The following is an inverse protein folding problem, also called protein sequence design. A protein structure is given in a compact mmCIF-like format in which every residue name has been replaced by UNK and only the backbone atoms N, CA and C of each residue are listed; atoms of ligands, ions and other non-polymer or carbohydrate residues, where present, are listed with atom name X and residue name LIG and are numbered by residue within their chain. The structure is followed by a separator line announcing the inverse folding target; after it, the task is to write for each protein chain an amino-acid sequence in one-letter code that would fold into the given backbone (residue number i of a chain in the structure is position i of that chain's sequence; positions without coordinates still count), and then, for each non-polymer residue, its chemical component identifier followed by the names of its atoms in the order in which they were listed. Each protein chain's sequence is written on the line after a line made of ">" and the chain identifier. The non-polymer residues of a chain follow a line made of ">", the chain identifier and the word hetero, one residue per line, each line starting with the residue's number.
data_IF_683657329121
#
_entry.id   IF_683657329121
#
_cell.length_a   1.000
_cell.length_b   1.000
_cell.length_c   1.000
_cell.angle_alpha   90.00
_cell.angle_beta   90.00
_cell.angle_gamma   90.00
#
_symmetry.space_group_name_H-M   'P 1'
#
loop_
_entity.id
_entity.type
_entity.pdbx_description
1 polymer ?
#
# COMPACT_ATOMS: atom_id res chain seq x y z
N UNK A 1 -74.14 92.00 2.27
CA UNK A 1 -73.83 92.71 3.44
C UNK A 1 -72.28 92.08 3.46
N UNK A 2 -71.14 93.14 2.98
CA UNK A 2 -70.58 93.79 3.78
C UNK A 2 -69.16 93.14 4.34
N UNK A 3 -67.90 93.89 4.08
CA UNK A 3 -67.29 94.41 3.80
C UNK A 3 -65.80 94.41 3.42
N UNK A 4 -65.13 94.28 2.73
CA UNK A 4 -63.84 95.51 2.55
C UNK A 4 -62.38 95.08 3.46
N UNK A 5 -61.55 95.28 2.85
CA UNK A 5 -60.53 96.02 2.24
C UNK A 5 -59.94 95.75 2.83
N UNK A 6 -58.42 95.68 1.50
CA UNK A 6 -57.14 96.69 1.54
C UNK A 6 -56.21 96.47 3.05
N UNK A 7 -55.04 96.53 2.21
CA UNK A 7 -53.90 97.12 2.83
C UNK A 7 -52.41 96.44 1.83
N UNK A 8 -52.58 96.52 0.90
CA UNK A 8 -51.13 97.54 0.46
C UNK A 8 -50.03 96.97 1.04
N UNK A 9 -48.74 95.95 0.26
CA UNK A 9 -47.58 96.16 -0.33
C UNK A 9 -46.57 96.87 0.72
N UNK A 10 -45.43 96.13 1.08
CA UNK A 10 -44.29 96.39 1.60
C UNK A 10 -43.57 95.72 0.95
N UNK A 11 -42.54 95.83 0.07
CA UNK A 11 -41.58 95.12 -0.39
C UNK A 11 -40.29 95.53 0.74
N UNK A 12 -39.33 94.70 1.24
CA UNK A 12 -38.42 94.52 1.69
C UNK A 12 -37.66 93.06 0.83
N UNK A 13 -36.89 93.90 0.24
CA UNK A 13 -35.64 92.82 0.19
C UNK A 13 -34.83 92.61 1.04
N UNK A 14 -34.92 91.32 1.30
CA UNK A 14 -33.80 90.15 2.17
C UNK A 14 -32.60 89.26 0.97
N UNK A 15 -31.65 90.36 0.60
CA UNK A 15 -30.70 89.39 0.00
C UNK A 15 -30.35 88.14 0.54
N UNK A 16 -30.29 87.47 0.35
CA UNK A 16 -30.08 86.10 0.78
C UNK A 16 -28.53 85.85 -0.02
N UNK A 17 -27.60 86.23 0.78
CA UNK A 17 -26.10 85.68 0.43
C UNK A 17 -26.09 84.19 0.52
N UNK A 18 -25.95 83.98 -0.73
CA UNK A 18 -25.45 82.88 -1.16
C UNK A 18 -24.33 82.49 -0.63
N UNK A 19 -23.67 81.83 0.42
CA UNK A 19 -22.69 81.14 1.22
C UNK A 19 -22.43 80.27 0.30
N UNK A 20 -22.12 79.31 -0.99
CA UNK A 20 -21.53 78.34 -1.77
C UNK A 20 -20.42 78.00 -0.57
N UNK A 21 -20.80 77.36 0.22
CA UNK A 21 -19.71 76.07 0.88
C UNK A 21 -19.43 75.63 -0.37
N UNK A 22 -17.79 75.56 -0.23
CA UNK A 22 -17.14 74.25 -1.75
C UNK A 22 -17.52 73.24 -1.28
N UNK A 23 -18.38 72.51 -2.00
CA UNK A 23 -18.82 71.25 -1.57
C UNK A 23 -17.05 70.24 -1.57
N UNK A 24 -17.17 69.90 -0.70
CA UNK A 24 -16.03 68.93 -0.55
C UNK A 24 -16.15 68.21 -1.40
N UNK A 25 -15.43 67.87 -2.78
CA UNK A 25 -15.57 66.59 -3.31
C UNK A 25 -14.85 65.07 -1.99
N UNK A 26 -16.32 64.44 -1.81
CA UNK A 26 -15.32 63.34 -1.10
C UNK A 26 -14.48 62.23 -2.23
N UNK A 27 -12.99 62.41 -2.16
CA UNK A 27 -11.99 61.44 -2.99
C UNK A 27 -12.66 60.24 -2.28
N UNK A 28 -13.53 59.80 -3.35
CA UNK A 28 -14.04 58.20 -3.20
C UNK A 28 -12.82 57.61 -2.94
N UNK A 29 -12.15 56.93 -1.68
CA UNK A 29 -11.01 56.86 -1.89
C UNK A 29 -10.80 55.55 -2.14
N UNK A 30 -9.67 55.07 -2.34
CA UNK A 30 -9.17 53.32 -3.32
C UNK A 30 -9.46 52.56 -2.31
N UNK A 31 -10.34 53.07 -1.41
CA UNK A 31 -10.68 52.01 -0.47
C UNK A 31 -10.61 50.36 -0.89
N UNK A 32 -11.75 50.29 -1.88
CA UNK A 32 -12.06 49.32 -2.37
C UNK A 32 -11.15 48.76 -3.24
N UNK A 33 -10.29 49.52 -3.98
CA UNK A 33 -9.16 49.07 -4.41
C UNK A 33 -8.09 48.58 -3.74
N UNK A 34 -7.62 49.27 -2.45
CA UNK A 34 -6.81 48.29 -1.31
C UNK A 34 -7.33 47.15 -0.84
N UNK A 35 -8.43 47.15 -0.35
CA UNK A 35 -9.56 45.43 0.06
C UNK A 35 -8.88 44.36 -1.10
N UNK A 36 -9.39 45.00 -2.45
CA UNK A 36 -9.07 44.13 -3.37
C UNK A 36 -8.28 43.57 -3.78
N UNK A 37 -7.25 44.62 -3.89
CA UNK A 37 -5.36 44.22 -4.18
C UNK A 37 -5.49 43.12 -2.55
N UNK A 38 -5.41 43.57 -1.40
CA UNK A 38 -5.22 42.77 -0.27
C UNK A 38 -5.63 41.37 -0.35
N UNK A 39 -7.44 40.89 -0.91
CA UNK A 39 -7.69 39.51 -1.23
C UNK A 39 -7.07 39.50 -1.84
N UNK A 40 -6.91 39.81 -3.72
CA UNK A 40 -6.05 39.11 -4.55
C UNK A 40 -4.97 38.23 -4.04
N UNK A 41 -4.06 39.43 -2.67
CA UNK A 41 -2.51 38.86 -2.37
C UNK A 41 -2.39 37.55 -1.52
N UNK A 42 -4.02 38.10 -0.85
CA UNK A 42 -4.36 36.46 0.00
C UNK A 42 -4.53 35.29 -0.59
N UNK A 43 -5.09 35.50 -1.87
CA UNK A 43 -5.59 33.91 -2.41
C UNK A 43 -4.40 33.88 -3.06
N UNK A 44 -3.42 34.51 -4.17
CA UNK A 44 -2.26 34.25 -4.38
C UNK A 44 -1.27 33.40 -3.26
N UNK A 45 -1.25 34.11 -2.39
CA UNK A 45 -0.48 33.81 -1.13
C UNK A 45 -0.90 31.75 -0.48
N UNK A 46 -2.31 32.10 -0.39
CA UNK A 46 -3.17 30.19 -0.59
C UNK A 46 -2.94 29.52 -1.68
N UNK A 47 -2.81 30.11 -2.85
CA UNK A 47 -2.50 29.46 -4.00
C UNK A 47 -0.76 28.81 -3.63
N UNK A 48 -0.15 29.52 -3.96
CA UNK A 48 1.24 29.25 -3.76
C UNK A 48 1.63 28.51 -2.58
N UNK A 49 0.84 28.38 -1.41
CA UNK A 49 0.98 27.58 -0.22
C UNK A 49 0.69 26.01 -0.82
N UNK A 50 -0.41 25.96 -1.08
CA UNK A 50 -0.95 24.82 -2.16
C UNK A 50 -0.47 23.88 -3.12
N UNK A 51 0.50 24.83 -3.81
CA UNK A 51 0.86 24.28 -5.18
C UNK A 51 2.33 23.69 -4.83
N UNK A 52 2.90 23.24 -3.71
CA UNK A 52 3.81 22.55 -3.47
C UNK A 52 3.35 20.93 -2.72
N UNK A 53 4.26 20.60 -2.99
CA UNK A 53 4.23 19.07 -2.78
C UNK A 53 5.48 18.48 -2.12
N UNK A 54 6.12 17.43 -1.23
CA UNK A 54 7.62 16.83 -0.99
C UNK A 54 7.01 15.41 -1.19
N UNK A 55 8.11 14.72 -1.97
CA UNK A 55 8.02 13.28 -2.07
C UNK A 55 9.61 12.95 -1.42
N UNK A 56 9.25 12.12 -0.28
CA UNK A 56 10.29 11.36 0.25
C UNK A 56 10.72 10.32 -0.67
N UNK A 57 12.36 10.19 -0.50
CA UNK A 57 13.19 8.94 -1.00
C UNK A 57 12.19 7.45 -0.96
N UNK A 58 12.03 7.47 0.00
CA UNK A 58 10.68 5.96 0.14
C UNK A 58 9.37 6.12 -0.40
N UNK A 59 8.94 7.09 -1.17
CA UNK A 59 7.44 7.20 -1.84
C UNK A 59 8.05 7.44 -3.26
N UNK A 60 6.86 7.24 -3.97
CA UNK A 60 6.25 7.60 -5.28
C UNK A 60 5.28 8.91 -5.03
N UNK A 61 5.07 9.74 -6.09
CA UNK A 61 3.40 10.17 -6.62
C UNK A 61 3.43 9.93 -7.62
N UNK A 62 1.66 9.98 -7.78
CA UNK A 62 1.43 9.95 -8.93
C UNK A 62 0.13 11.32 -9.08
N UNK A 63 0.82 12.45 -9.86
CA UNK A 63 0.17 13.54 -10.04
C UNK A 63 -0.94 13.30 -11.00
N UNK A 64 -2.04 13.91 -10.99
CA UNK A 64 -3.64 13.40 -11.75
C UNK A 64 -3.51 14.92 -11.97
N UNK A 65 -3.25 15.09 -13.71
CA UNK A 65 -3.90 16.42 -14.15
C UNK A 65 -4.99 16.10 -15.10
N UNK A 66 -6.51 16.71 -14.42
CA UNK A 66 -7.46 16.29 -15.23
C UNK A 66 -8.22 14.86 -15.87
N UNK A 67 -7.97 13.81 -15.23
CA UNK A 67 -7.87 12.67 -14.97
C UNK A 67 -6.97 11.69 -15.75
N UNK A 68 -5.81 12.34 -16.12
CA UNK A 68 -4.36 11.59 -16.80
C UNK A 68 -3.52 11.34 -15.14
N UNK A 69 -3.13 10.39 -15.06
CA UNK A 69 -2.30 10.10 -14.28
C UNK A 69 -0.90 9.44 -15.26
N UNK A 70 -0.18 10.80 -14.06
CA UNK A 70 1.28 10.34 -14.29
C UNK A 70 2.55 9.83 -12.79
N UNK A 71 3.07 8.96 -13.56
CA UNK A 71 3.70 8.54 -12.00
C UNK A 71 5.44 10.17 -11.62
N UNK A 72 5.78 10.54 -10.86
CA UNK A 72 6.77 11.09 -10.41
C UNK A 72 7.07 10.28 -9.06
N UNK A 73 8.42 10.07 -10.01
CA UNK A 73 9.20 9.09 -9.15
C UNK A 73 10.64 9.94 -8.07
N UNK A 74 10.89 11.06 -8.91
CA UNK A 74 12.31 11.86 -7.88
C UNK A 74 11.39 11.88 -7.07
N UNK A 75 12.30 11.97 -5.95
CA UNK A 75 12.11 12.28 -4.39
C UNK A 75 12.74 14.08 -4.27
N UNK A 76 12.02 14.98 -3.64
CA UNK A 76 12.34 16.51 -3.68
C UNK A 76 11.41 17.50 -3.12
N UNK A 77 11.24 18.24 -3.56
CA UNK A 77 10.01 19.38 -3.35
C UNK A 77 9.69 19.70 -4.98
N UNK A 78 8.29 19.74 -5.31
CA UNK A 78 7.62 19.75 -6.67
C UNK A 78 6.64 20.20 -6.42
N UNK A 79 5.92 20.76 -7.31
CA UNK A 79 5.05 22.00 -7.75
C UNK A 79 3.96 21.10 -8.62
N UNK A 80 2.83 21.84 -8.31
CA UNK A 80 1.33 21.41 -8.74
C UNK A 80 0.72 22.27 -8.77
N UNK A 81 -0.24 22.61 -9.85
CA UNK A 81 -1.73 23.74 -9.80
C UNK A 81 -2.69 23.59 -8.98
N UNK A 82 -3.23 24.13 -7.74
CA UNK A 82 -4.00 23.91 -7.52
C UNK A 82 -5.28 23.81 -7.98
N UNK A 83 -6.06 22.72 -7.82
CA UNK A 83 -7.86 22.66 -7.71
C UNK A 83 -7.88 21.78 -9.32
N UNK A 84 -6.72 21.69 -9.90
CA UNK A 84 -6.50 21.14 -11.62
C UNK A 84 -5.78 19.70 -11.16
N UNK A 85 -5.16 19.75 -10.70
CA UNK A 85 -4.17 18.69 -10.45
C UNK A 85 -3.70 18.10 -8.68
N UNK A 86 -4.31 16.73 -8.82
CA UNK A 86 -4.33 16.26 -7.67
C UNK A 86 -3.04 15.00 -7.63
N UNK A 87 -2.45 14.66 -6.05
CA UNK A 87 -1.09 14.37 -6.03
C UNK A 87 -1.77 13.04 -4.88
N UNK A 88 -1.49 11.66 -5.47
CA UNK A 88 -1.69 10.62 -4.04
C UNK A 88 -0.27 9.66 -3.98
N UNK A 89 0.11 9.85 -3.28
CA UNK A 89 1.45 8.99 -2.69
C UNK A 89 1.18 7.66 -2.69
N UNK A 90 2.42 6.70 -3.17
CA UNK A 90 2.21 5.44 -2.53
C UNK A 90 3.67 4.93 -1.97
N UNK A 91 3.77 4.32 -0.92
CA UNK A 91 4.96 4.07 -0.28
C UNK A 91 5.61 3.03 -1.33
N UNK A 92 6.91 3.14 -1.32
CA UNK A 92 7.86 1.95 -2.22
C UNK A 92 8.41 1.25 -1.40
N UNK A 93 8.19 1.35 -0.46
CA UNK A 93 9.27 0.17 0.79
C UNK A 93 8.76 -0.89 0.76
N UNK A 94 9.45 -1.85 1.40
CA UNK A 94 9.38 -3.68 1.25
C UNK A 94 8.05 -3.61 2.18
N UNK A 95 7.14 -4.03 1.87
CA UNK A 95 5.55 -4.39 2.80
C UNK A 95 5.71 -5.88 2.92
N UNK A 96 4.89 -6.24 3.96
CA UNK A 96 4.96 -8.26 3.91
C UNK A 96 3.38 -8.13 4.78
N UNK A 97 2.96 -9.30 4.54
CA UNK A 97 1.79 -10.03 4.81
C UNK A 97 1.83 -11.39 5.33
N UNK A 98 1.41 -12.04 6.78
CA UNK A 98 1.16 -13.15 6.47
C UNK A 98 0.26 -13.99 6.35
N UNK A 99 -0.09 -15.48 5.72
CA UNK A 99 -0.63 -16.56 5.23
C UNK A 99 -0.59 -17.67 6.48
N UNK A 100 -1.45 -18.12 7.32
CA UNK A 100 -1.29 -19.37 7.89
C UNK A 100 -1.50 -19.42 9.34
N UNK A 101 -1.15 -17.69 9.25
CA UNK A 101 -0.95 -17.31 11.08
C UNK A 101 -1.62 -15.69 11.29
N UNK A 102 -1.97 -15.57 12.24
CA UNK A 102 -2.54 -14.10 12.93
C UNK A 102 -1.05 -13.08 13.73
N UNK A 103 -1.01 -12.25 14.03
CA UNK A 103 0.18 -10.83 14.08
C UNK A 103 0.66 -12.21 15.74
N UNK A 104 -0.13 -12.40 16.37
CA UNK A 104 0.24 -12.83 17.84
C UNK A 104 0.61 -14.53 17.50
N UNK A 105 1.25 -14.66 16.33
CA UNK A 105 1.55 -16.43 16.61
C UNK A 105 1.16 -17.70 17.00
N UNK A 106 -0.24 -17.11 17.75
CA UNK A 106 -0.61 -18.49 18.41
C UNK A 106 -1.66 -19.17 17.93
N UNK A 107 -2.26 -19.09 17.07
CA UNK A 107 -3.49 -19.34 16.09
C UNK A 107 -3.28 -19.99 14.83
N UNK A 108 -3.09 -20.85 14.10
CA UNK A 108 -3.38 -20.92 12.79
C UNK A 108 -4.53 -20.62 12.46
N UNK A 109 -4.55 -20.25 11.23
CA UNK A 109 -6.44 -20.19 10.09
C UNK A 109 -6.28 -21.00 9.19
N UNK A 110 -7.28 -20.71 9.19
CA UNK A 110 -8.08 -21.67 8.10
C UNK A 110 -6.87 -22.03 6.60
N UNK A 111 -6.36 -20.54 6.44
CA UNK A 111 -5.72 -21.22 5.96
C UNK A 111 -4.03 -21.22 5.55
N UNK A 112 -3.97 -21.72 7.12
CA UNK A 112 -2.57 -22.72 7.33
C UNK A 112 -2.80 -24.04 6.95
N UNK A 113 -3.98 -24.94 6.56
CA UNK A 113 -4.32 -25.82 6.65
C UNK A 113 -4.20 -26.37 4.82
N UNK A 114 -3.36 -27.44 4.68
CA UNK A 114 -3.27 -27.69 2.95
C UNK A 114 -3.00 -29.30 3.16
N UNK A 115 -3.42 -29.99 1.79
CA UNK A 115 -3.16 -31.07 1.38
C UNK A 115 -2.02 -31.10 0.57
N UNK A 116 -1.56 -32.51 0.86
CA UNK A 116 -0.24 -32.85 0.08
C UNK A 116 -0.62 -33.81 -0.66
N UNK A 117 0.41 -33.95 -2.02
CA UNK A 117 -0.20 -35.27 -2.86
C UNK A 117 -0.17 -36.32 -2.78
N UNK A 118 0.59 -36.40 -1.54
CA UNK A 118 0.21 -38.29 -0.79
C UNK A 118 -0.77 -37.68 0.30
N UNK A 119 -1.80 -36.80 0.09
CA UNK A 119 -3.18 -36.85 0.81
C UNK A 119 -3.18 -36.68 2.16
N UNK A 120 -2.19 -36.07 2.73
CA UNK A 120 -2.01 -35.78 3.92
C UNK A 120 -1.96 -34.31 4.48
N UNK A 121 -2.70 -34.01 5.46
CA UNK A 121 -3.11 -32.68 5.83
C UNK A 121 -1.95 -32.00 6.79
N UNK A 122 -1.46 -31.04 6.37
CA UNK A 122 -0.21 -29.79 6.67
C UNK A 122 -0.78 -28.37 7.02
N UNK A 123 -0.18 -27.76 8.22
CA UNK A 123 -0.31 -26.72 8.24
C UNK A 123 0.99 -26.03 7.74
N UNK A 124 1.27 -25.28 7.24
CA UNK A 124 2.15 -24.16 6.60
C UNK A 124 1.83 -22.51 6.77
N UNK A 125 2.54 -21.92 7.34
CA UNK A 125 2.39 -20.64 7.47
C UNK A 125 3.55 -19.96 6.24
N UNK A 126 3.61 -19.03 5.79
CA UNK A 126 4.06 -17.81 4.67
C UNK A 126 4.35 -16.73 5.48
N UNK A 127 5.38 -16.00 5.20
CA UNK A 127 5.61 -14.60 5.01
C UNK A 127 5.92 -14.04 3.59
N UNK A 128 4.91 -13.37 3.05
CA UNK A 128 4.79 -12.59 1.29
C UNK A 128 5.52 -10.99 1.62
N UNK A 129 6.66 -11.10 1.00
CA UNK A 129 6.96 -9.52 1.03
C UNK A 129 6.54 -9.10 -0.33
N UNK A 130 6.46 -8.02 -0.75
CA UNK A 130 5.88 -7.10 -1.67
C UNK A 130 6.10 -5.57 -2.10
N UNK A 131 6.24 -5.33 -2.89
CA UNK A 131 6.28 -3.56 -3.02
C UNK A 131 5.73 -3.39 -4.69
N UNK A 132 5.46 -1.58 -4.08
CA UNK A 132 4.74 -1.31 -5.35
C UNK A 132 5.98 -0.77 -6.58
N UNK A 133 5.42 -1.53 -7.81
CA UNK A 133 7.00 -1.05 -8.87
C UNK A 133 6.15 -0.63 -9.51
N UNK A 134 4.70 -0.17 -10.39
CA UNK A 134 4.28 0.81 -10.86
C UNK A 134 3.05 1.76 -10.03
N UNK A 135 3.45 3.02 -9.85
CA UNK A 135 2.49 3.45 -8.47
C UNK A 135 1.39 3.96 -9.26
N UNK A 136 0.90 4.32 -10.54
CA UNK A 136 -0.11 4.35 -11.42
C UNK A 136 -1.14 3.25 -11.12
N UNK A 137 -0.62 2.20 -11.45
CA UNK A 137 -1.26 0.56 -11.55
C UNK A 137 -1.26 0.66 -9.97
N UNK A 138 -0.69 0.62 -8.91
CA UNK A 138 -1.01 0.46 -7.88
C UNK A 138 -2.36 1.07 -7.25
N UNK A 139 -2.39 2.02 -8.05
CA UNK A 139 -3.77 2.71 -7.35
C UNK A 139 -5.05 2.74 -8.54
N UNK A 140 -4.49 3.12 -9.69
CA UNK A 140 -5.83 2.62 -10.92
C UNK A 140 -6.58 1.19 -11.14
N UNK A 141 -5.17 0.04 -11.14
CA UNK A 141 -5.26 -0.96 -11.95
C UNK A 141 -6.92 -1.44 -11.27
N UNK A 142 -6.50 -1.64 -9.68
CA UNK A 142 -7.56 -2.55 -9.25
C UNK A 142 -7.79 -1.59 -7.75
N UNK A 143 -9.03 -1.44 -6.76
CA UNK A 143 -9.30 -1.23 -5.66
C UNK A 143 -8.29 -1.33 -4.52
N UNK A 144 -7.79 -3.22 -4.90
CA UNK A 144 -7.00 -3.08 -3.74
C UNK A 144 -5.55 -4.87 -3.98
N UNK A 145 -4.76 -3.67 -4.71
CA UNK A 145 -3.61 -4.65 -5.28
C UNK A 145 -3.24 -5.75 -4.26
N UNK A 146 -3.42 -4.97 -3.10
CA UNK A 146 -2.57 -6.39 -1.96
C UNK A 146 -3.81 -7.51 -1.95
N UNK A 147 -4.94 -7.67 -1.40
CA UNK A 147 -5.53 -8.56 -1.18
C UNK A 147 -5.70 -9.37 -2.59
N UNK A 148 -5.55 -8.50 -4.10
CA UNK A 148 -5.13 -9.75 -5.07
C UNK A 148 -4.27 -10.60 -5.15
N UNK A 149 -2.91 -10.17 -4.61
CA UNK A 149 -1.88 -10.42 -4.31
C UNK A 149 -2.00 -11.59 -3.34
N UNK A 150 -2.61 -11.52 -2.08
CA UNK A 150 -3.21 -12.42 -1.23
C UNK A 150 -3.67 -13.67 -1.76
N UNK A 151 -5.08 -13.31 -2.21
CA UNK A 151 -5.78 -14.44 -3.43
C UNK A 151 -4.50 -15.15 -4.17
N UNK A 152 -3.36 -14.76 -4.80
CA UNK A 152 -2.96 -15.16 -5.64
C UNK A 152 -2.00 -15.94 -4.90
N UNK A 153 -1.39 -15.39 -4.40
CA UNK A 153 -0.06 -16.11 -3.33
C UNK A 153 -0.82 -17.61 -2.48
N UNK A 154 -1.84 -17.67 -2.14
CA UNK A 154 -3.04 -18.53 -1.24
C UNK A 154 -3.26 -19.96 -2.81
N UNK A 155 -3.77 -19.15 -3.90
CA UNK A 155 -3.89 -20.33 -4.58
C UNK A 155 -2.72 -21.12 -5.09
N UNK A 156 -1.44 -20.12 -5.36
CA UNK A 156 -0.30 -20.40 -6.31
C UNK A 156 0.50 -21.98 -4.76
N UNK A 157 0.49 -21.16 -3.44
CA UNK A 157 0.80 -21.82 -2.59
C UNK A 157 -0.21 -23.37 -2.48
N UNK A 158 -1.34 -23.25 -2.20
CA UNK A 158 -2.20 -24.51 -2.22
C UNK A 158 -1.65 -25.25 -3.26
N UNK A 159 -1.75 -24.93 -5.03
CA UNK A 159 -1.12 -25.90 -5.71
C UNK A 159 0.55 -26.09 -5.86
N UNK A 160 1.19 -25.64 -5.26
CA UNK A 160 2.72 -26.10 -5.18
C UNK A 160 2.48 -27.16 -4.29
N UNK A 161 2.42 -26.82 -2.99
CA UNK A 161 2.46 -27.96 -1.71
C UNK A 161 1.21 -28.94 -1.99
N UNK A 162 0.29 -28.72 -2.85
CA UNK A 162 -0.30 -30.11 -3.20
C UNK A 162 -0.28 -31.23 -4.00
N UNK A 163 1.61 -30.68 -4.81
CA UNK A 163 2.41 -31.46 -5.79
C UNK A 163 3.58 -32.31 -5.10
N UNK A 164 3.79 -31.77 -3.93
CA UNK A 164 4.90 -32.55 -2.96
C UNK A 164 3.90 -33.28 -1.90
N UNK A 165 5.00 -34.53 -1.95
CA UNK A 165 4.69 -35.50 -0.61
C UNK A 165 4.65 -34.85 0.91
N UNK A 166 3.81 -34.92 1.71
CA UNK A 166 4.43 -34.49 3.03
C UNK A 166 5.64 -34.53 3.40
N UNK A 167 6.78 -35.58 3.31
CA UNK A 167 7.81 -35.72 4.04
C UNK A 167 8.95 -34.37 3.38
N UNK A 168 8.73 -34.36 1.93
CA UNK A 168 9.81 -32.93 1.54
C UNK A 168 8.89 -31.34 1.97
N UNK A 169 7.23 -31.54 2.21
CA UNK A 169 6.87 -29.92 2.84
C UNK A 169 7.56 -30.12 4.51
N UNK A 170 7.38 -30.91 4.89
CA UNK A 170 7.79 -30.74 6.46
C UNK A 170 9.38 -30.83 6.93
N UNK A 171 10.18 -31.73 5.75
CA UNK A 171 11.58 -31.95 6.06
C UNK A 171 12.56 -30.83 4.58
N UNK A 172 12.94 -31.51 4.39
CA UNK A 172 14.26 -30.79 3.20
C UNK A 172 14.02 -30.59 1.66
N UNK A 173 12.46 -30.66 1.25
CA UNK A 173 12.12 -30.12 0.29
C UNK A 173 11.25 -28.29 0.21
N UNK A 174 11.68 -27.95 1.56
CA UNK A 174 11.24 -26.38 1.88
C UNK A 174 11.52 -25.20 0.54
N UNK A 175 13.16 -25.71 0.25
CA UNK A 175 14.07 -24.62 -0.61
C UNK A 175 13.49 -24.69 -1.60
N UNK A 176 13.01 -26.07 -2.61
CA UNK A 176 12.63 -26.03 -3.71
C UNK A 176 10.78 -25.27 -3.85
N UNK A 177 10.25 -25.59 -2.75
CA UNK A 177 9.07 -25.69 -2.26
C UNK A 177 8.84 -24.08 -2.75
N UNK A 178 9.40 -23.14 -2.44
CA UNK A 178 9.33 -22.14 -1.71
C UNK A 178 9.83 -21.14 -3.08
N UNK A 179 10.79 -21.79 -3.99
CA UNK A 179 11.37 -21.37 -5.31
C UNK A 179 9.89 -21.75 -6.44
N UNK A 180 9.51 -22.51 -6.36
CA UNK A 180 8.96 -22.56 -7.11
C UNK A 180 7.67 -22.37 -6.75
N UNK A 181 7.26 -21.52 -5.41
CA UNK A 181 5.67 -21.17 -5.01
C UNK A 181 6.04 -19.48 -5.29
N UNK A 182 7.46 -18.92 -5.29
CA UNK A 182 7.91 -17.52 -5.79
C UNK A 182 7.57 -17.27 -7.50
N UNK A 183 8.22 -18.51 -8.04
CA UNK A 183 8.16 -18.36 -9.75
C UNK A 183 6.82 -18.50 -10.26
N UNK A 184 6.20 -19.45 -9.59
CA UNK A 184 4.41 -19.42 -9.89
C UNK A 184 3.60 -17.89 -9.36
N UNK A 185 3.98 -17.14 -8.16
CA UNK A 185 3.53 -15.74 -8.10
C UNK A 185 3.80 -15.30 -8.87
N UNK A 186 5.16 -14.86 -9.25
CA UNK A 186 5.66 -13.69 -9.81
C UNK A 186 5.07 -14.33 -11.24
N UNK A 187 4.86 -15.22 -11.68
CA UNK A 187 4.17 -15.52 -13.75
C UNK A 187 2.85 -14.48 -13.68
N UNK A 188 2.37 -14.67 -12.07
CA UNK A 188 0.96 -14.62 -12.04
C UNK A 188 0.70 -13.39 -11.74
N UNK A 189 1.59 -12.75 -11.31
CA UNK A 189 1.69 -11.33 -11.12
C UNK A 189 1.61 -10.37 -12.43
N UNK A 190 2.81 -10.79 -13.12
CA UNK A 190 2.56 -10.40 -14.76
C UNK A 190 1.78 -10.13 -15.49
N UNK A 191 0.99 -11.60 -15.56
CA UNK A 191 -0.20 -11.25 -15.83
C UNK A 191 -1.61 -10.29 -15.49
N UNK A 192 -1.86 -10.26 -14.30
CA UNK A 192 -2.87 -9.36 -13.45
C UNK A 192 -2.05 -8.12 -13.72
N UNK A 193 -0.73 -7.63 -14.11
CA UNK A 193 -0.17 -6.48 -14.07
C UNK A 193 -0.52 -5.46 -12.99
N UNK A 194 -1.00 -5.46 -11.58
CA UNK A 194 -1.48 -4.47 -10.89
C UNK A 194 -0.84 -3.14 -10.34
N UNK A 195 0.55 -3.28 -10.74
CA UNK A 195 1.92 -2.64 -10.28
C UNK A 195 2.40 -2.81 -8.98
N UNK A 196 1.68 -3.86 -8.25
CA UNK A 196 3.10 -4.95 -7.12
C UNK A 196 3.86 -5.82 -7.83
N UNK A 197 4.61 -6.03 -7.05
CA UNK A 197 5.52 -6.72 -7.46
C UNK A 197 6.00 -7.63 -6.02
N UNK A 198 5.87 -8.99 -6.35
CA UNK A 198 6.76 -9.79 -4.91
C UNK A 198 8.36 -9.71 -5.07
N UNK A 199 8.64 -9.54 -3.59
CA UNK A 199 10.28 -9.32 -3.69
C UNK A 199 10.49 -11.08 -2.85
N UNK A 200 9.77 -11.33 -1.76
CA UNK A 200 10.12 -12.72 -1.16
C UNK A 200 8.61 -13.31 -1.20
N UNK A 201 9.09 -14.48 -0.83
CA UNK A 201 8.31 -15.12 0.40
C UNK A 201 8.87 -16.52 1.18
N UNK A 202 8.52 -17.06 1.87
CA UNK A 202 9.49 -17.58 2.94
C UNK A 202 8.42 -18.74 3.45
N UNK A 203 8.64 -19.51 3.98
CA UNK A 203 8.15 -20.65 4.74
C UNK A 203 8.68 -20.31 5.95
N UNK A 204 7.42 -20.08 7.25
CA UNK A 204 7.81 -19.54 8.51
C UNK A 204 7.93 -21.16 9.22
N UNK A 205 6.34 -21.77 9.06
CA UNK A 205 6.79 -22.73 9.82
C UNK A 205 5.94 -23.94 8.71
N UNK A 206 6.33 -25.43 9.10
CA UNK A 206 5.21 -26.29 8.34
C UNK A 206 5.10 -27.63 9.55
N UNK A 207 4.04 -27.50 10.05
CA UNK A 207 3.92 -28.71 10.84
C UNK A 207 2.66 -29.66 10.40
N UNK A 208 2.66 -30.70 11.40
CA UNK A 208 1.31 -31.85 11.20
C UNK A 208 0.34 -31.21 11.82
N UNK A 209 -1.27 -31.44 11.27
CA UNK A 209 -2.36 -30.32 11.85
C UNK A 209 -2.43 -30.82 13.49
N UNK A 210 -2.11 -31.86 14.31
CA UNK A 210 -2.11 -31.98 15.32
C UNK A 210 -1.39 -32.55 16.00
N UNK A 211 -0.79 -32.50 17.49
CA UNK A 211 0.72 -33.44 18.09
C UNK A 211 0.27 -34.88 18.08
N UNK A 212 -0.59 -35.47 17.83
CA UNK A 212 -0.67 -36.86 17.92
C UNK A 212 -0.24 -37.32 16.50
N UNK A 213 -0.56 -36.72 15.40
CA UNK A 213 0.18 -36.91 14.08
C UNK A 213 1.69 -36.60 14.08
N UNK A 214 1.67 -35.48 14.77
CA UNK A 214 3.03 -35.17 14.85
C UNK A 214 4.28 -36.09 15.11
N UNK A 215 3.77 -36.31 16.80
CA UNK A 215 4.73 -37.34 17.66
C UNK A 215 4.39 -38.87 16.66
N UNK A 216 3.81 -39.37 15.86
CA UNK A 216 3.65 -40.26 14.98
C UNK A 216 5.03 -40.12 13.76
N UNK A 217 4.54 -38.46 13.00
CA UNK A 217 6.06 -38.57 12.53
C UNK A 217 7.09 -38.51 12.63
N UNK A 218 7.72 -38.05 13.95
CA UNK A 218 8.45 -38.35 14.77
C UNK A 218 9.34 -39.56 14.72
N UNK A 219 8.51 -40.21 15.29
CA UNK A 219 8.37 -41.88 15.52
C UNK A 219 8.96 -42.13 14.51
N UNK A 220 8.52 -42.19 13.27
CA UNK A 220 8.41 -42.92 11.95
C UNK A 220 10.68 -42.29 11.40
N UNK A 221 9.99 -41.34 11.71
CA UNK A 221 11.65 -40.50 11.03
C UNK A 221 12.83 -41.10 12.28
N UNK A 222 12.64 -41.30 13.57
CA UNK A 222 13.73 -41.80 14.43
C UNK A 222 13.71 -43.07 13.79
N UNK A 223 12.53 -44.07 13.25
CA UNK A 223 13.05 -45.46 12.68
C UNK A 223 13.58 -45.24 11.64
N UNK A 224 13.26 -44.32 10.40
CA UNK A 224 14.28 -44.52 9.32
C UNK A 224 15.67 -43.87 9.48
N UNK A 225 16.06 -43.31 10.34
CA UNK A 225 17.41 -42.82 11.03
C UNK A 225 18.11 -43.92 11.88
N UNK A 226 17.50 -45.24 12.59
CA UNK A 226 17.59 -45.76 13.15
C UNK A 226 18.21 -46.98 11.85
N UNK A 227 17.82 -47.41 10.53
CA UNK A 227 17.87 -48.19 9.85
C UNK A 227 19.12 -47.92 9.37
N UNK A 228 19.08 -46.74 8.75
CA UNK A 228 20.06 -46.05 8.23
C UNK A 228 21.29 -46.23 8.81
N UNK A 229 21.24 -45.72 10.20
CA UNK A 229 22.71 -46.14 11.09
C UNK A 229 22.83 -47.45 10.93
N UNK A 230 21.70 -48.58 10.82
CA UNK A 230 22.30 -49.47 11.07
C UNK A 230 23.02 -50.34 9.88
N UNK A 231 22.24 -50.35 8.92
CA UNK A 231 23.13 -50.22 7.58
C UNK A 231 24.36 -49.64 7.62
N UNK A 232 24.85 -48.75 7.54
CA UNK A 232 25.92 -48.37 7.75
C UNK A 232 26.86 -48.97 8.38
N UNK A 233 26.43 -48.71 9.92
CA UNK A 233 27.41 -50.17 10.83
C UNK A 233 27.76 -51.66 10.50
N UNK A 234 26.59 -51.95 9.50
CA UNK A 234 26.56 -53.11 8.84
C UNK A 234 27.48 -53.11 7.36
N UNK A 235 27.57 -52.19 7.19
CA UNK A 235 28.41 -51.88 5.47
C UNK A 235 29.69 -51.32 6.14
N UNK A 236 29.46 -50.90 6.92
CA UNK A 236 31.17 -50.26 7.93
C UNK A 236 32.07 -51.59 8.71
N UNK A 237 31.23 -52.93 8.73
CA UNK A 237 31.36 -54.25 9.49
C UNK A 237 32.00 -54.70 8.49
N UNK A 238 30.81 -55.01 7.48
CA UNK A 238 31.30 -55.66 5.99
C UNK A 238 33.09 -55.46 5.70
N UNK A 239 33.37 -54.23 5.83
CA UNK A 239 34.40 -53.29 4.79
C UNK A 239 35.59 -53.68 5.71
N UNK A 240 35.21 -53.39 6.73
CA UNK A 240 36.53 -54.24 7.83
C UNK A 240 36.66 -55.22 7.89
N UNK A 241 35.92 -56.72 7.86
CA UNK A 241 36.37 -57.99 8.13
C UNK A 241 36.53 -58.47 6.29
N UNK A 242 35.81 -57.62 5.46
CA UNK A 242 36.25 -58.62 4.58
C UNK A 242 37.68 -58.88 4.13
N UNK A 243 38.28 -57.72 4.27
CA UNK A 243 39.73 -57.66 3.62
C UNK A 243 40.69 -58.91 4.63
N UNK A 244 39.96 -59.07 5.69
CA UNK A 244 41.06 -59.93 6.94
C UNK A 244 40.25 -61.64 6.24
N UNK A 245 39.16 -61.47 5.91
CA UNK A 245 38.63 -63.15 5.25
C UNK A 245 39.57 -63.23 3.97
N UNK A 246 40.12 -62.48 3.02
CA UNK A 246 40.69 -62.37 2.01
C UNK A 246 42.16 -62.33 1.80
N UNK A 247 42.26 -62.51 2.90
CA UNK A 247 44.09 -62.60 3.40
C UNK A 247 44.36 -63.74 4.13
#
# INVERSE_FOLDING_TARGET
>A
MNNNDSFRNRQNGFETMDGGAPGKKQKKGNFGKIIGTVAAVFVLAILAMNSTYQIREQEQAVLVTLGKAQAVTDPGLHFKIPFIQQVRKVNTTIQGFAIGYTENYNEYTEDSMMITSDYNFVNVDFFVEYRYSDPVKAIYASKNPVAILKNISQSCIRTVIGSYPVDDVLTTGKNEIQAAIKEMIIARLDEQNIGVQLVNITIQDSEPPTEEVMQAFKAVETAKQGKETALNNANKYRNEQMPTAQA
#
